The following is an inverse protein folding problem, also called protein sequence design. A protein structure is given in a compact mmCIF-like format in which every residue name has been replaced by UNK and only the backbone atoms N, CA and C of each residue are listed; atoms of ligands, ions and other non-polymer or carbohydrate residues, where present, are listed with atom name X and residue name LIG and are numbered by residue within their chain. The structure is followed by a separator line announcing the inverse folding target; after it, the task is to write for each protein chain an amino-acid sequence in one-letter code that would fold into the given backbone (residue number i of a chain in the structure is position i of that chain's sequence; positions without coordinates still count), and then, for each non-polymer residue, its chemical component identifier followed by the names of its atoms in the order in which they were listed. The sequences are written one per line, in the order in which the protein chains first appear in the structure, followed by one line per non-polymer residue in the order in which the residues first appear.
data_IF_260761951702
#
_entry.id   IF_260761951702
#
_cell.length_a   1.000
_cell.length_b   1.000
_cell.length_c   1.000
_cell.angle_alpha   90.00
_cell.angle_beta   90.00
_cell.angle_gamma   90.00
#
_symmetry.space_group_name_H-M   'P 1'
#
loop_
_entity.id
_entity.type
_entity.pdbx_description
1 polymer ?
#
# COMPACT_ATOMS: atom_id res chain seq x y z
N UNK A 1 4.22 -15.57 -10.79
CA UNK A 1 3.67 -14.80 -10.13
C UNK A 1 3.62 -13.14 -10.81
N UNK A 2 2.51 -13.02 -9.84
CA UNK A 2 2.39 -11.44 -10.76
C UNK A 2 2.96 -10.33 -9.32
N UNK A 3 3.61 -9.55 -10.05
CA UNK A 3 4.66 -8.36 -10.19
C UNK A 3 3.90 -7.37 -9.69
N UNK A 4 2.97 -7.10 -10.20
CA UNK A 4 1.71 -6.04 -9.83
C UNK A 4 1.15 -6.18 -8.35
N UNK A 5 0.72 -7.08 -7.92
CA UNK A 5 0.57 -7.69 -6.51
C UNK A 5 1.98 -7.51 -5.69
N UNK A 6 3.01 -8.41 -5.88
CA UNK A 6 3.87 -8.18 -4.93
C UNK A 6 4.51 -6.51 -5.07
N UNK A 7 4.30 -5.64 -5.71
CA UNK A 7 4.55 -4.42 -6.07
C UNK A 7 3.95 -3.50 -5.07
N UNK A 8 2.31 -3.87 -5.01
CA UNK A 8 0.78 -3.28 -4.22
C UNK A 8 1.37 -3.68 -2.94
N UNK A 9 1.45 -4.97 -2.66
CA UNK A 9 2.35 -5.61 -1.36
C UNK A 9 3.03 -5.02 -0.50
N UNK A 10 4.51 -3.97 -1.22
CA UNK A 10 5.24 -3.11 -0.87
C UNK A 10 4.27 -1.98 -0.70
N UNK A 11 3.97 -1.29 -1.17
CA UNK A 11 3.14 0.08 -0.85
C UNK A 11 2.71 -0.17 0.42
N UNK A 12 1.68 -1.29 0.74
CA UNK A 12 0.90 -1.69 1.79
C UNK A 12 1.61 -1.84 2.87
N UNK A 13 2.67 -2.57 2.95
CA UNK A 13 3.72 -2.74 4.00
C UNK A 13 4.42 -1.70 4.16
N UNK A 14 4.74 -0.74 3.45
CA UNK A 14 5.45 0.75 4.14
C UNK A 14 4.63 1.70 4.64
N UNK A 15 3.57 1.88 4.42
CA UNK A 15 2.52 2.32 5.23
C UNK A 15 1.62 1.39 6.67
N UNK A 16 1.91 0.36 6.22
CA UNK A 16 1.45 -0.87 7.49
C UNK A 16 -0.16 -1.03 7.53
N UNK A 17 -0.54 -1.04 5.97
CA UNK A 17 -1.98 -1.69 5.95
C UNK A 17 -1.64 -3.02 5.36
N UNK A 18 -0.79 -3.53 5.26
CA UNK A 18 0.05 -5.08 5.63
C UNK A 18 0.91 -5.15 6.25
N UNK A 19 0.74 -6.58 7.43
CA UNK A 19 1.58 -6.77 8.11
C UNK A 19 2.82 -7.60 7.93
N UNK A 20 3.82 -7.96 8.69
CA UNK A 20 5.21 -8.88 8.39
C UNK A 20 4.23 -10.08 8.08
N UNK A 21 3.20 -10.79 8.93
CA UNK A 21 3.09 -12.09 9.04
C UNK A 21 1.77 -12.54 7.79
N UNK A 22 1.53 -11.45 7.72
CA UNK A 22 0.50 -11.43 5.72
C UNK A 22 1.38 -12.00 4.98
N UNK A 23 2.43 -11.25 4.59
CA UNK A 23 3.35 -11.33 3.45
C UNK A 23 4.07 -12.92 4.18
N UNK A 24 4.53 -12.98 5.22
CA UNK A 24 5.10 -13.96 5.27
C UNK A 24 4.38 -15.26 5.25
N UNK A 25 3.17 -15.41 5.48
CA UNK A 25 2.02 -16.61 4.97
C UNK A 25 1.51 -16.23 3.79
N UNK A 26 1.95 -15.36 3.11
CA UNK A 26 1.76 -15.26 1.56
C UNK A 26 2.60 -16.39 1.46
N UNK A 27 3.72 -16.03 1.29
CA UNK A 27 5.01 -16.53 1.26
C UNK A 27 4.90 -18.05 0.78
N UNK A 28 5.00 -18.32 2.53
CA UNK A 28 5.10 -19.89 3.11
C UNK A 28 3.76 -20.61 1.86
N UNK A 29 2.83 -19.83 1.94
CA UNK A 29 1.60 -20.71 1.03
C UNK A 29 2.21 -21.15 -0.63
N UNK A 30 2.45 -20.19 -0.97
CA UNK A 30 3.03 -20.15 -2.39
C UNK A 30 4.34 -21.41 -2.17
N UNK A 31 5.22 -20.98 -1.22
CA UNK A 31 6.25 -22.61 -1.35
C UNK A 31 6.02 -23.95 -1.48
N UNK A 32 4.66 -23.72 -0.40
CA UNK A 32 4.02 -25.05 -0.29
C UNK A 32 3.65 -25.25 -1.66
N UNK A 33 2.63 -24.70 -2.13
CA UNK A 33 2.24 -24.84 -3.19
C UNK A 33 2.51 -25.66 -4.88
N UNK A 34 3.77 -24.86 -4.15
CA UNK A 34 4.69 -24.97 -6.27
C UNK A 34 5.62 -26.22 -5.70
N UNK A 35 5.36 -27.42 -6.84
CA UNK A 35 6.48 -28.05 -6.89
C UNK A 35 7.97 -27.70 -7.10
N UNK A 36 8.30 -26.75 -7.37
CA UNK A 36 9.77 -25.74 -7.72
C UNK A 36 9.05 -24.34 -7.96
N UNK A 37 9.47 -23.88 -6.05
CA UNK A 37 9.49 -22.64 -6.10
C UNK A 37 10.32 -21.44 -5.91
N UNK A 38 9.65 -20.09 -7.01
CA UNK A 38 10.88 -19.26 -6.93
C UNK A 38 11.25 -18.96 -5.63
N UNK A 39 13.16 -19.17 -5.59
CA UNK A 39 13.73 -19.35 -4.53
C UNK A 39 14.15 -17.89 -3.86
N UNK A 40 13.52 -16.86 -3.92
CA UNK A 40 13.08 -15.49 -3.64
C UNK A 40 11.95 -15.54 -2.82
N UNK A 41 11.10 -16.63 -2.65
CA UNK A 41 9.94 -16.30 -1.50
C UNK A 41 10.35 -16.74 -0.45
N UNK A 42 11.76 -18.05 -0.37
CA UNK A 42 12.37 -18.07 0.80
C UNK A 42 12.88 -17.14 1.74
N UNK A 43 13.34 -15.82 1.01
CA UNK A 43 13.77 -14.25 1.80
C UNK A 43 12.59 -13.87 2.07
N UNK A 44 11.58 -13.71 1.49
CA UNK A 44 10.29 -13.13 1.95
C UNK A 44 9.87 -14.08 3.13
N UNK A 45 9.72 -15.33 3.23
CA UNK A 45 9.61 -16.05 4.34
C UNK A 45 10.07 -16.19 5.45
N UNK A 46 11.08 -15.79 5.23
CA UNK A 46 12.17 -15.95 6.41
C UNK A 46 12.96 -14.37 7.33
N UNK A 47 11.78 -13.42 6.64
CA UNK A 47 11.68 -12.16 6.97
C UNK A 47 11.53 -12.12 8.27
N UNK A 48 12.50 -11.13 9.12
CA UNK A 48 11.91 -10.94 10.82
C UNK A 48 11.72 -9.33 10.61
N UNK A 49 11.93 -8.41 9.64
CA UNK A 49 11.59 -7.15 9.93
C UNK A 49 10.80 -6.87 8.41
N UNK A 50 10.10 -5.52 8.98
CA UNK A 50 8.92 -5.28 7.34
C UNK A 50 9.85 -5.01 6.45
N UNK A 51 10.74 -4.18 6.68
CA UNK A 51 12.10 -3.88 5.76
C UNK A 51 12.87 -4.86 4.77
N UNK A 52 13.05 -5.91 5.87
CA UNK A 52 13.70 -7.12 5.09
C UNK A 52 12.95 -7.97 4.04
N UNK A 53 11.29 -7.79 4.38
CA UNK A 53 10.03 -7.93 3.65
C UNK A 53 10.07 -7.15 2.18
N UNK A 54 10.01 -5.82 2.60
CA UNK A 54 10.19 -5.18 1.69
C UNK A 54 11.42 -5.39 0.23
N UNK A 55 12.76 -5.65 1.17
CA UNK A 55 13.67 -5.83 -0.09
C UNK A 55 13.59 -7.22 -0.82
N UNK A 56 13.49 -8.05 -0.06
CA UNK A 56 13.13 -9.00 -0.52
C UNK A 56 11.93 -9.64 -1.70
N UNK A 57 11.00 -8.74 -1.40
CA UNK A 57 9.80 -8.47 -2.36
C UNK A 57 10.25 -7.76 -3.86
N UNK A 58 11.39 -6.54 -3.49
CA UNK A 58 11.90 -5.78 -4.66
C UNK A 58 12.54 -6.60 -5.81
N UNK A 59 13.30 -7.51 -4.74
CA UNK A 59 13.73 -8.83 -5.90
C UNK A 59 13.19 -9.68 -6.72
N UNK A 60 12.42 -9.08 -7.11
CA UNK A 60 11.01 -9.76 -7.88
C UNK A 60 10.65 -8.33 -8.95
N UNK A 61 11.13 -7.69 -9.06
CA UNK A 61 11.18 -6.42 -10.16
C UNK A 61 10.30 -5.85 -9.92
N UNK A 62 10.25 -4.55 -10.87
CA UNK A 62 9.37 -3.45 -10.73
C UNK A 62 8.46 -4.03 -11.97
N UNK A 63 7.10 -3.46 -11.94
CA UNK A 63 6.04 -3.40 -12.96
C UNK A 63 6.16 -2.59 -13.73
N UNK A 64 5.72 -2.31 -15.41
CA UNK A 64 5.52 -1.31 -16.13
C UNK A 64 4.40 -1.18 -15.68
N UNK A 65 3.78 -1.36 -15.11
CA UNK A 65 1.94 -0.96 -15.58
C UNK A 65 1.74 -0.09 -13.70
N UNK A 66 2.50 0.90 -13.57
CA UNK A 66 2.55 1.63 -11.87
C UNK A 66 1.36 2.24 -11.56
N UNK A 67 0.10 2.30 -12.81
CA UNK A 67 -1.09 3.05 -12.44
C UNK A 67 -2.15 1.16 -11.88
N UNK A 68 -1.81 0.28 -12.46
CA UNK A 68 -2.64 -1.08 -11.68
C UNK A 68 -1.76 -1.01 -10.64
N UNK A 69 -0.33 -1.06 -10.27
CA UNK A 69 0.25 -1.56 -8.56
C UNK A 69 -1.00 -0.68 -8.18
N UNK A 70 -0.67 0.85 -8.33
CA UNK A 70 -0.84 1.73 -7.25
C UNK A 70 -3.18 1.35 -6.80
N UNK A 71 -3.51 0.90 -7.95
CA UNK A 71 -5.19 0.62 -7.94
C UNK A 71 -5.36 -0.66 -6.71
N UNK A 72 -4.26 -1.56 -6.83
CA UNK A 72 -4.40 -2.69 -6.08
C UNK A 72 -3.23 -2.25 -4.72
N UNK A 73 -2.66 -1.86 -4.71
CA UNK A 73 -2.21 -0.68 -3.50
C UNK A 73 -3.30 -0.19 -2.72
N UNK A 74 -4.32 0.80 -3.74
CA UNK A 74 -5.41 1.36 -2.60
C UNK A 74 -6.16 0.57 -2.07
N UNK A 75 -6.70 -1.07 -3.02
CA UNK A 75 -7.43 -1.76 -2.49
C UNK A 75 -6.68 -2.01 -1.18
N UNK A 76 -5.37 -2.83 -1.06
CA UNK A 76 -4.99 -3.02 0.34
C UNK A 76 -4.96 -2.13 1.26
N UNK A 77 -4.89 -0.88 1.17
CA UNK A 77 -4.92 0.10 2.09
C UNK A 77 -6.13 0.36 2.42
N UNK A 78 -7.06 0.37 1.59
CA UNK A 78 -8.85 0.42 1.83
C UNK A 78 -8.97 -0.82 3.09
N UNK A 79 -8.73 -2.56 2.71
CA UNK A 79 -8.82 -3.46 3.70
C UNK A 79 -7.95 -3.47 5.19
N UNK A 80 -6.72 -2.50 5.29
CA UNK A 80 -5.87 -1.84 6.08
C UNK A 80 -6.56 -1.27 6.75
N UNK A 81 -7.21 -0.28 6.29
CA UNK A 81 -7.89 0.95 7.07
C UNK A 81 -9.29 0.05 7.79
N UNK A 82 -10.40 -1.14 7.33
CA UNK A 82 -11.20 -1.65 8.01
C UNK A 82 -11.02 -2.69 8.71
N UNK A 83 -9.95 -3.25 8.81
CA UNK A 83 -9.03 -4.11 9.79
C UNK A 83 -8.33 -3.17 10.78
N UNK A 84 -8.21 -1.60 10.71
CA UNK A 84 -7.75 -1.13 11.73
C UNK A 84 -6.10 -0.91 12.05
N UNK A 85 -5.56 -1.80 10.55
CA UNK A 85 -4.43 -2.22 10.55
C UNK A 85 -3.15 -1.18 10.75
N UNK A 86 -3.97 0.09 9.88
CA UNK A 86 -3.35 1.06 9.34
C UNK A 86 -4.21 2.38 9.85
N UNK A 87 -3.72 3.29 10.09
CA UNK A 87 -4.84 4.71 10.00
C UNK A 87 -4.84 5.20 8.90
N UNK A 88 -5.96 6.43 8.87
CA UNK A 88 -5.83 7.44 7.56
C UNK A 88 -4.61 7.98 8.06
N UNK A 89 -4.09 8.84 8.50
CA UNK A 89 -2.78 9.39 8.73
C UNK A 89 -1.67 9.12 7.91
N UNK A 90 -0.92 7.26 7.74
CA UNK A 90 -0.09 6.79 7.77
C UNK A 90 -0.61 6.81 5.94
N UNK A 91 -1.85 6.57 5.99
CA UNK A 91 -2.45 6.41 4.19
C UNK A 91 -2.38 7.46 3.23
N UNK A 92 -2.91 8.33 4.40
CA UNK A 92 -2.38 9.93 3.79
C UNK A 92 -1.03 10.44 3.28
N UNK A 93 -0.34 10.19 4.29
CA UNK A 93 1.18 10.31 4.09
C UNK A 93 1.66 9.47 2.47
N UNK A 94 1.10 7.78 2.76
CA UNK A 94 1.69 6.91 1.83
C UNK A 94 1.34 7.63 0.26
N UNK A 95 0.15 7.85 0.11
CA UNK A 95 -0.46 8.56 -0.95
C UNK A 95 0.12 9.60 -1.84
N UNK A 96 0.37 10.77 -0.92
CA UNK A 96 1.03 11.68 -1.05
C UNK A 96 2.43 11.29 -1.24
N UNK A 97 3.50 10.60 -1.28
CA UNK A 97 4.79 10.11 -1.36
C UNK A 97 4.72 9.07 -2.98
N UNK A 98 3.76 8.45 -3.10
CA UNK A 98 3.43 7.47 -4.29
C UNK A 98 3.06 8.55 -5.39
N UNK A 99 2.61 9.71 -4.98
CA UNK A 99 2.18 10.81 -5.77
C UNK A 99 3.40 11.64 -6.69
N UNK A 100 4.25 11.49 -5.45
CA UNK A 100 5.89 12.40 -5.81
C UNK A 100 6.56 11.53 -6.58
N UNK A 101 6.30 9.92 -6.67
CA UNK A 101 6.73 8.70 -7.37
C UNK A 101 6.09 8.52 -8.98
N UNK A 102 5.50 9.29 -8.75
CA UNK A 102 4.58 9.15 -10.42
C UNK A 102 3.95 7.81 -10.46
N UNK A 103 3.26 7.28 -9.09
CA UNK A 103 2.69 5.56 -8.53
C UNK A 103 1.08 6.13 -8.54
N UNK A 104 0.79 6.89 -9.50
CA UNK A 104 -0.68 6.98 -9.41
C UNK A 104 -1.85 6.28 -10.04
N UNK A 105 -3.10 6.03 -9.41
CA UNK A 105 -3.84 5.04 -9.93
C UNK A 105 -4.59 5.49 -10.90
N UNK A 106 -5.00 7.10 -11.09
CA UNK A 106 -5.11 7.40 -12.73
C UNK A 106 -4.73 9.20 -12.73
N UNK A 107 -4.43 9.62 -13.56
CA UNK A 107 -4.09 11.32 -13.91
C UNK A 107 -4.75 12.07 -12.51
N UNK A 108 -6.59 12.06 -12.98
CA UNK A 108 -7.28 13.02 -12.19
C UNK A 108 -6.63 12.76 -10.99
N UNK A 109 -6.65 11.52 -9.98
CA UNK A 109 -6.22 11.21 -8.67
C UNK A 109 -5.05 12.32 -8.18
N UNK A 110 -4.06 12.09 -8.85
CA UNK A 110 -2.51 13.02 -8.78
C UNK A 110 -2.79 14.42 -7.62
N UNK A 111 -3.86 14.67 -8.00
CA UNK A 111 -3.92 16.52 -7.43
C UNK A 111 -4.62 16.13 -6.10
N UNK A 112 -5.48 15.00 -5.77
CA UNK A 112 -5.83 14.93 -4.42
C UNK A 112 -5.34 13.96 -3.82
N UNK A 113 -4.34 13.11 -4.23
CA UNK A 113 -3.14 12.36 -3.81
C UNK A 113 -2.39 13.23 -2.80
N UNK A 114 -2.29 14.63 -3.53
CA UNK A 114 -1.23 15.93 -2.81
C UNK A 114 -1.46 16.43 -1.46
N UNK A 115 -2.90 16.37 -1.51
CA UNK A 115 -3.59 17.71 -0.84
C UNK A 115 -3.88 16.19 0.78
N UNK A 116 -4.26 15.01 1.09
CA UNK A 116 -4.97 14.86 2.02
C UNK A 116 -4.20 15.17 2.87
N UNK A 117 -2.78 14.37 2.69
CA UNK A 117 -2.00 14.37 4.31
C UNK A 117 -1.94 16.02 4.81
N UNK A 118 -1.04 16.86 4.13
CA UNK A 118 -1.48 18.17 4.61
C UNK A 118 -3.07 19.07 4.90
N UNK A 119 -3.96 18.68 4.40
CA UNK A 119 -5.97 18.86 4.98
C UNK A 119 -5.36 17.98 6.25
N UNK A 120 -5.69 15.83 6.54
CA UNK A 120 -5.78 15.78 7.64
C UNK A 120 -4.93 16.55 8.84
N UNK A 121 -3.21 17.10 8.50
CA UNK A 121 -2.38 17.43 9.64
C UNK A 121 -3.19 18.82 9.94
N UNK A 122 -3.81 19.72 9.16
CA UNK A 122 -4.20 21.18 9.26
C UNK A 122 -5.70 20.69 10.20
N UNK A 123 -6.53 19.90 9.77
CA UNK A 123 -8.07 19.48 10.35
C UNK A 123 -7.64 18.71 11.70
N UNK A 124 -6.25 18.15 12.16
CA UNK A 124 -5.96 17.70 13.56
C UNK A 124 -5.49 18.75 14.19
N UNK A 125 -5.14 19.45 13.97
CA UNK A 125 -4.19 20.54 14.17
C UNK A 125 -5.52 21.94 14.58
N UNK A 126 -6.91 21.40 14.21
CA UNK A 126 -8.22 22.58 14.58
C UNK A 126 -8.07 23.70 13.77
N UNK A 127 -7.14 23.81 12.05
CA UNK A 127 -7.03 24.89 11.63
C UNK A 127 -7.85 24.83 10.24
N UNK A 128 -8.13 24.01 9.39
CA UNK A 128 -8.86 23.67 8.27
C UNK A 128 -9.77 22.59 8.07
N UNK A 129 -10.58 22.71 8.46
CA UNK A 129 -12.06 21.38 7.74
C UNK A 129 -12.22 20.64 9.45
N UNK A 130 -12.85 19.90 9.12
CA UNK A 130 -13.46 18.65 10.05
C UNK A 130 -12.32 17.09 10.22
N UNK A 131 -11.82 16.74 11.00
CA UNK A 131 -10.60 15.40 10.78
C UNK A 131 -11.50 14.20 9.99
N UNK A 132 -12.88 14.12 10.51
CA UNK A 132 -13.59 12.45 10.72
C UNK A 132 -14.31 13.31 9.20
N UNK A 133 -14.73 14.31 8.64
CA UNK A 133 -15.35 14.15 7.27
C UNK A 133 -14.17 14.43 6.15
N UNK A 134 -12.57 14.41 6.38
CA UNK A 134 -11.59 14.57 5.41
C UNK A 134 -11.46 12.98 5.40
N UNK A 135 -11.24 11.89 6.89
CA UNK A 135 -11.06 11.13 6.79
C UNK A 135 -11.77 9.96 6.11
N UNK A 136 -13.20 10.35 5.92
CA UNK A 136 -14.58 10.08 5.43
C UNK A 136 -13.95 10.20 3.39
N UNK A 137 -13.95 11.32 3.27
CA UNK A 137 -13.50 11.62 1.87
C UNK A 137 -11.83 10.54 1.14
N UNK A 138 -11.26 10.42 2.36
CA UNK A 138 -10.09 10.01 2.27
C UNK A 138 -10.15 8.73 2.02
N UNK A 139 -11.52 7.77 2.49
CA UNK A 139 -11.63 6.43 2.32
C UNK A 139 -12.17 6.11 1.22
N UNK A 140 -13.34 7.01 0.59
CA UNK A 140 -14.12 7.40 -0.62
C UNK A 140 -13.49 7.02 -1.66
N UNK A 141 -12.31 8.33 -1.21
CA UNK A 141 -11.32 8.52 -2.76
C UNK A 141 -10.23 6.75 -3.27
N UNK A 142 -9.98 6.33 -2.08
CA UNK A 142 -8.96 5.11 -2.08
C UNK A 142 -10.20 4.19 -3.17
N UNK A 143 -11.09 4.35 -2.56
CA UNK A 143 -12.35 3.27 -3.07
C UNK A 143 -12.89 3.69 -4.12
N UNK A 144 -12.70 4.79 -4.75
CA UNK A 144 -13.21 4.90 -6.13
C UNK A 144 -11.81 4.74 -7.22
N UNK A 145 -10.57 4.14 -6.47
CA UNK A 145 -9.59 4.35 -7.74
C UNK A 145 -8.90 2.95 -7.16
N UNK A 146 -9.73 2.07 -6.54
CA UNK A 146 -9.11 0.86 -6.45
C UNK A 146 -9.14 -0.25 -7.39
N UNK A 147 -9.66 -0.11 -8.51
CA UNK A 147 -10.46 -0.53 -9.37
C UNK A 147 -10.10 -0.52 -11.20
#
# INVERSE_FOLDING_TARGET
MNIVEINAMILALECGAMSLAQVVSWADELIIEFAVPDDRLFDVSTAKHINDAVIALQAFGDSESQSIVAQKAFHLFSVGIEQSLTSHEQVAQKIYYMALADQIPHEEAEGHMFSFWDELDLANAGVYGNPADIRHELVMFIRRYES
#
